data_IF_641345958744
#
_entry.id   IF_641345958744
#
_cell.length_a   1.000
_cell.length_b   1.000
_cell.length_c   1.000
_cell.angle_alpha   90.00
_cell.angle_beta   90.00
_cell.angle_gamma   90.00
#
_symmetry.space_group_name_H-M   'P 1'
#
loop_
_entity.id
_entity.type
_entity.pdbx_description
1 polymer ?
#
# COMPACT_ATOMS: atom_id res chain seq x y z
N UNK A 1 -11.35 8.22 59.91
CA UNK A 1 -10.69 7.83 58.78
C UNK A 1 -12.00 7.11 57.81
N UNK A 2 -11.92 8.01 56.75
CA UNK A 2 -13.34 8.49 55.70
C UNK A 2 -12.28 6.75 54.96
N UNK A 3 -13.12 6.46 54.71
CA UNK A 3 -13.06 4.79 52.86
C UNK A 3 -14.09 5.90 52.03
N UNK A 4 -13.18 5.97 51.18
CA UNK A 4 -13.58 6.31 50.28
C UNK A 4 -14.04 5.10 49.05
N UNK A 5 -15.57 4.22 49.21
CA UNK A 5 -15.72 3.77 48.18
C UNK A 5 -16.09 3.92 46.84
N UNK A 6 -14.87 3.70 46.15
CA UNK A 6 -14.80 3.79 44.59
C UNK A 6 -16.24 2.88 44.09
N UNK A 7 -17.28 3.10 43.87
CA UNK A 7 -18.19 2.70 43.09
C UNK A 7 -17.41 2.92 41.01
N UNK A 8 -16.66 1.56 41.13
CA UNK A 8 -16.61 1.38 39.50
C UNK A 8 -17.80 0.86 39.20
N UNK A 9 -18.89 1.96 38.60
CA UNK A 9 -19.70 1.62 37.34
C UNK A 9 -18.71 1.16 36.00
N UNK A 10 -18.91 -0.18 35.75
CA UNK A 10 -18.07 -0.90 34.78
C UNK A 10 -19.46 -0.25 33.22
N UNK A 11 -19.27 0.59 32.90
CA UNK A 11 -20.04 0.66 31.50
C UNK A 11 -20.62 -0.10 30.35
N UNK A 12 -21.38 -1.53 30.71
CA UNK A 12 -22.15 -2.22 29.77
C UNK A 12 -21.86 -1.60 28.54
N UNK A 13 -21.24 -1.94 27.68
CA UNK A 13 -21.54 -1.63 26.05
C UNK A 13 -22.65 -2.88 25.60
N UNK A 14 -24.07 -2.35 25.78
CA UNK A 14 -24.78 -3.17 24.82
C UNK A 14 -24.43 -3.76 23.86
N UNK A 15 -23.66 -4.66 23.68
CA UNK A 15 -23.92 -5.15 21.90
C UNK A 15 -24.88 -4.58 20.98
N UNK A 16 -24.30 -3.53 20.47
CA UNK A 16 -25.39 -3.39 19.43
C UNK A 16 -26.12 -4.73 18.56
N UNK A 17 -27.09 -5.32 18.66
CA UNK A 17 -27.85 -6.41 18.00
C UNK A 17 -27.54 -5.55 16.67
N UNK A 18 -26.37 -6.05 15.41
CA UNK A 18 -26.42 -5.52 14.28
C UNK A 18 -27.64 -6.48 13.34
N UNK A 19 -28.71 -5.40 13.55
CA UNK A 19 -30.10 -6.02 12.64
C UNK A 19 -29.15 -6.68 11.31
N UNK A 20 -30.06 -8.24 11.13
CA UNK A 20 -29.88 -9.06 9.79
C UNK A 20 -29.85 -8.16 8.31
N UNK A 21 -29.29 -8.25 7.73
CA UNK A 21 -28.72 -7.21 6.17
C UNK A 21 -30.00 -7.75 5.57
N UNK A 22 -31.24 -6.89 5.20
CA UNK A 22 -32.59 -7.19 4.04
C UNK A 22 -32.26 -7.23 2.88
N UNK A 23 -32.69 -8.00 2.50
CA UNK A 23 -32.80 -8.09 1.26
C UNK A 23 -34.11 -7.97 0.52
N UNK A 24 -34.60 -7.07 0.41
CA UNK A 24 -36.02 -6.64 -0.07
C UNK A 24 -36.38 -7.18 -1.70
N UNK A 25 -37.33 -8.10 -1.84
CA UNK A 25 -37.20 -8.31 -3.36
C UNK A 25 -38.77 -7.72 -3.65
N UNK A 26 -39.05 -7.54 -4.46
CA UNK A 26 -39.92 -6.78 -5.32
C UNK A 26 -40.10 -6.85 -6.30
N UNK A 27 -41.96 -7.55 -7.02
CA UNK A 27 -42.50 -8.52 -7.64
C UNK A 27 -42.34 -7.87 -8.91
N UNK A 28 -41.81 -6.32 -9.47
CA UNK A 28 -41.79 -5.91 -10.49
C UNK A 28 -40.58 -5.09 -11.40
N UNK A 29 -39.72 -4.96 -10.21
CA UNK A 29 -38.01 -4.46 -10.85
C UNK A 29 -37.57 -5.62 -11.61
N UNK A 30 -36.89 -4.89 -12.76
CA UNK A 30 -36.14 -6.29 -13.32
C UNK A 30 -34.41 -5.89 -12.98
N UNK A 31 -33.91 -7.16 -12.42
CA UNK A 31 -32.53 -7.80 -11.65
C UNK A 31 -32.50 -7.06 -10.49
N UNK A 32 -32.51 -7.60 -9.55
CA UNK A 32 -32.25 -7.04 -8.22
C UNK A 32 -30.67 -7.98 -7.84
N UNK A 33 -29.76 -6.83 -7.11
CA UNK A 33 -28.59 -7.62 -6.91
C UNK A 33 -28.65 -7.37 -5.56
N UNK A 34 -28.62 -8.30 -4.96
CA UNK A 34 -28.16 -8.27 -3.15
C UNK A 34 -26.70 -8.68 -2.41
N UNK A 35 -26.05 -7.85 -1.50
CA UNK A 35 -24.92 -8.02 -1.08
C UNK A 35 -25.12 -8.51 0.20
N UNK A 36 -24.71 -9.90 0.83
CA UNK A 36 -24.51 -10.39 2.29
C UNK A 36 -23.29 -10.45 2.79
N UNK A 37 -23.29 -10.24 3.95
CA UNK A 37 -22.01 -10.54 4.34
C UNK A 37 -21.65 -11.95 5.12
N UNK A 38 -20.56 -12.50 4.48
CA UNK A 38 -20.54 -13.95 5.30
C UNK A 38 -20.57 -14.37 6.35
N UNK A 39 -20.89 -15.36 6.86
CA UNK A 39 -21.62 -15.76 8.51
C UNK A 39 -22.12 -14.60 9.46
N UNK A 40 -22.87 -14.03 8.43
CA UNK A 40 -23.74 -12.99 9.29
C UNK A 40 -25.39 -13.37 9.11
N UNK A 41 -26.37 -13.27 9.29
CA UNK A 41 -27.87 -12.97 9.19
C UNK A 41 -28.42 -12.76 8.13
N UNK A 42 -29.06 -12.91 6.64
CA UNK A 42 -29.77 -12.24 6.33
C UNK A 42 -31.46 -12.77 6.15
N UNK A 43 -31.96 -11.05 5.90
CA UNK A 43 -33.51 -11.66 5.76
C UNK A 43 -33.84 -11.51 4.25
N UNK A 44 -34.24 -12.63 3.72
CA UNK A 44 -34.77 -11.91 1.87
C UNK A 44 -36.90 -11.50 2.40
N UNK A 45 -37.04 -10.53 2.17
CA UNK A 45 -38.59 -9.64 2.30
C UNK A 45 -39.14 -9.98 1.43
N UNK A 46 -39.85 -11.11 1.58
CA UNK A 46 -40.98 -11.09 -0.25
C UNK A 46 -42.44 -11.03 0.49
N UNK A 47 -42.34 -9.82 -0.54
CA UNK A 47 -44.04 -9.06 -0.34
C UNK A 47 -45.00 -9.78 -1.14
N UNK A 48 -45.59 -11.20 -0.93
CA UNK A 48 -46.79 -11.84 -1.16
C UNK A 48 -47.86 -12.52 -0.98
N UNK A 49 -47.66 -11.34 0.16
CA UNK A 49 -49.43 -11.63 0.76
C UNK A 49 -50.28 -12.52 0.03
N UNK A 50 -50.85 -13.18 0.50
CA UNK A 50 -51.96 -13.95 0.39
C UNK A 50 -51.72 -14.61 -1.05
N UNK A 51 -51.04 -14.62 -1.91
CA UNK A 51 -50.42 -15.31 -3.28
C UNK A 51 -49.53 -16.72 -3.03
N UNK A 52 -49.96 -17.99 -3.38
CA UNK A 52 -49.01 -19.07 -3.77
C UNK A 52 -47.68 -18.47 -4.55
N UNK A 53 -46.60 -19.03 -3.50
CA UNK A 53 -45.24 -18.28 -4.20
C UNK A 53 -43.98 -19.82 -3.67
N UNK A 54 -43.53 -19.65 -4.78
CA UNK A 54 -41.97 -20.61 -4.47
C UNK A 54 -40.72 -19.63 -4.77
N UNK A 55 -40.34 -19.72 -3.96
CA UNK A 55 -38.39 -19.21 -3.63
C UNK A 55 -37.37 -20.34 -4.28
N UNK A 56 -36.91 -19.99 -5.84
CA UNK A 56 -35.97 -21.17 -5.97
C UNK A 56 -34.47 -20.41 -6.18
N UNK A 57 -33.68 -21.85 -6.26
CA UNK A 57 -32.46 -21.27 -6.30
C UNK A 57 -31.58 -22.09 -7.18
N UNK A 58 -31.26 -21.78 -8.73
CA UNK A 58 -31.18 -22.69 -9.60
C UNK A 58 -32.52 -23.67 -9.87
N UNK A 59 -32.35 -25.10 -9.81
CA UNK A 59 -33.67 -25.77 -10.03
C UNK A 59 -34.03 -26.85 -8.72
N UNK A 60 -33.38 -25.89 -7.27
CA UNK A 60 -33.75 -26.12 -5.85
C UNK A 60 -34.58 -25.56 -5.38
N UNK A 61 -36.26 -26.21 -5.44
CA UNK A 61 -37.21 -25.47 -4.44
C UNK A 61 -36.90 -24.97 -3.16
N UNK A 62 -36.23 -23.91 -2.85
CA UNK A 62 -35.97 -23.46 -1.25
C UNK A 62 -37.40 -23.71 -0.18
N UNK A 63 -38.39 -22.80 -0.62
CA UNK A 63 -39.63 -22.25 0.14
C UNK A 63 -40.36 -22.20 -0.88
N UNK A 64 -41.66 -23.60 -0.48
CA UNK A 64 -43.33 -23.38 -1.10
C UNK A 64 -44.62 -22.25 -0.16
N UNK A 65 -45.00 -21.67 0.13
CA UNK A 65 -45.67 -20.64 0.67
C UNK A 65 -46.96 -20.47 -0.42
N UNK A 66 -47.99 -21.04 0.55
CA UNK A 66 -49.43 -20.89 -0.17
C UNK A 66 -50.44 -19.89 1.45
N UNK A 67 -51.12 -18.95 0.60
CA UNK A 67 -51.95 -17.99 1.40
C UNK A 67 -50.85 -18.13 2.60
N UNK A 68 -50.07 -17.82 3.11
CA UNK A 68 -49.40 -17.21 4.12
C UNK A 68 -48.74 -18.76 5.20
N UNK A 69 -49.31 -19.52 4.63
CA UNK A 69 -48.66 -21.03 4.97
C UNK A 69 -47.92 -22.08 4.59
N UNK A 70 -46.57 -22.31 4.90
CA UNK A 70 -45.52 -23.30 4.75
C UNK A 70 -45.74 -24.63 4.31
N UNK A 71 -45.83 -24.49 3.26
CA UNK A 71 -46.17 -26.24 2.08
C UNK A 71 -44.84 -26.74 2.66
N UNK A 72 -43.65 -26.31 2.04
CA UNK A 72 -42.19 -26.67 1.90
C UNK A 72 -41.20 -26.31 2.37
N UNK A 73 -39.85 -26.80 2.42
CA UNK A 73 -38.60 -26.32 2.99
C UNK A 73 -37.93 -27.02 2.86
N UNK A 74 -37.09 -26.53 2.20
CA UNK A 74 -35.71 -27.80 1.32
C UNK A 74 -34.88 -28.01 2.67
N UNK A 75 -34.23 -29.22 2.87
CA UNK A 75 -33.51 -29.47 4.35
C UNK A 75 -32.16 -29.20 4.33
N UNK A 76 -31.41 -28.23 3.64
CA UNK A 76 -30.56 -27.37 4.20
C UNK A 76 -30.70 -26.31 3.99
N UNK A 77 -31.78 -25.47 3.63
CA UNK A 77 -32.04 -24.60 4.36
C UNK A 77 -33.20 -24.35 5.78
N UNK A 78 -33.75 -25.36 6.06
CA UNK A 78 -34.74 -25.88 7.04
C UNK A 78 -33.84 -25.47 8.36
N UNK A 79 -32.63 -26.45 8.26
CA UNK A 79 -31.67 -26.02 9.85
C UNK A 79 -31.58 -24.21 10.18
N UNK A 80 -31.06 -23.80 9.37
CA UNK A 80 -30.49 -22.44 9.15
C UNK A 80 -31.85 -21.57 9.40
N UNK A 81 -32.73 -21.57 9.10
CA UNK A 81 -34.22 -20.28 8.66
C UNK A 81 -34.56 -20.23 10.66
N UNK A 82 -34.25 -18.87 10.88
CA UNK A 82 -34.52 -18.93 12.79
C UNK A 82 -35.90 -17.88 11.96
N UNK A 83 -36.37 -17.47 11.38
CA UNK A 83 -37.87 -16.53 11.25
C UNK A 83 -38.08 -16.89 10.18
N UNK A 84 -39.77 -17.12 9.84
CA UNK A 84 -40.18 -17.38 8.38
C UNK A 84 -42.14 -16.69 8.98
N UNK A 85 -42.10 -15.42 8.44
CA UNK A 85 -43.49 -15.11 8.14
C UNK A 85 -43.87 -15.22 6.97
N UNK A 86 -44.93 -14.59 6.68
CA UNK A 86 -45.97 -14.59 5.66
C UNK A 86 -44.90 -12.92 4.45
N UNK A 87 -44.29 -12.28 5.03
CA UNK A 87 -43.44 -11.24 3.81
C UNK A 87 -42.01 -11.86 4.38
N UNK A 88 -41.36 -12.52 5.22
CA UNK A 88 -39.91 -12.57 5.78
C UNK A 88 -39.24 -13.67 5.74
N UNK A 89 -37.95 -14.38 5.40
CA UNK A 89 -37.34 -15.53 5.82
C UNK A 89 -36.10 -14.67 6.48
N UNK A 90 -35.52 -15.49 7.25
CA UNK A 90 -34.47 -14.98 8.15
C UNK A 90 -33.25 -16.51 7.61
N UNK A 91 -32.37 -16.36 6.64
CA UNK A 91 -31.00 -17.25 7.54
C UNK A 91 -30.45 -16.73 8.67
N UNK A 92 -30.23 -17.31 9.54
CA UNK A 92 -29.40 -17.43 10.48
C UNK A 92 -28.18 -16.90 10.06
N UNK A 93 -27.42 -17.61 8.96
CA UNK A 93 -25.82 -17.98 9.13
C UNK A 93 -26.09 -17.78 7.07
N UNK A 94 -25.47 -17.19 6.71
CA UNK A 94 -25.66 -17.53 4.93
C UNK A 94 -23.37 -17.68 4.69
N UNK A 95 -24.13 -18.36 4.19
CA UNK A 95 -22.41 -19.02 3.17
C UNK A 95 -22.12 -19.06 2.24
N UNK A 96 -21.01 -18.86 1.75
CA UNK A 96 -20.98 -18.89 0.70
C UNK A 96 -21.01 -19.57 -0.80
N UNK A 97 -22.00 -20.75 -0.05
CA UNK A 97 -22.65 -21.45 -1.33
C UNK A 97 -24.45 -21.36 -1.50
N UNK A 98 -24.77 -20.07 -0.62
CA UNK A 98 -25.72 -19.34 -0.72
C UNK A 98 -25.25 -18.47 -1.86
N UNK A 99 -24.68 -17.56 -2.55
CA UNK A 99 -24.43 -17.03 -3.81
C UNK A 99 -25.17 -17.75 -4.97
N UNK A 100 -25.90 -17.07 -5.63
CA UNK A 100 -26.20 -16.91 -7.13
C UNK A 100 -27.63 -16.35 -7.48
N UNK A 101 -27.93 -17.29 -8.16
CA UNK A 101 -29.11 -16.81 -9.24
C UNK A 101 -30.24 -17.46 -8.88
N UNK A 102 -31.49 -16.77 -7.87
CA UNK A 102 -33.07 -16.99 -7.10
C UNK A 102 -34.14 -16.51 -8.32
N UNK A 103 -34.89 -17.30 -7.98
CA UNK A 103 -36.08 -16.89 -8.53
C UNK A 103 -37.22 -16.67 -7.65
N UNK A 104 -38.20 -16.10 -7.54
CA UNK A 104 -39.36 -16.08 -6.85
C UNK A 104 -40.30 -16.14 -8.12
N UNK A 105 -41.53 -17.11 -7.90
CA UNK A 105 -42.55 -17.38 -8.61
C UNK A 105 -44.24 -16.80 -7.69
N UNK A 106 -44.56 -16.14 -8.26
CA UNK A 106 -46.18 -16.20 -7.48
C UNK A 106 -47.05 -16.49 -8.34
N UNK A 107 -48.40 -17.45 -7.88
CA UNK A 107 -49.46 -17.87 -8.21
C UNK A 107 -50.69 -16.67 -8.27
N UNK A 108 -51.42 -17.01 -9.46
CA UNK A 108 -52.81 -16.97 -9.00
C UNK A 108 -54.10 -17.51 -8.47
N UNK A 109 -54.95 -17.04 -8.23
CA UNK A 109 -55.85 -18.28 -7.46
C UNK A 109 -56.22 -19.05 -8.06
N UNK A 110 -56.28 -18.95 -9.23
CA UNK A 110 -56.62 -19.87 -10.17
C UNK A 110 -55.38 -21.37 -10.11
N UNK A 111 -53.92 -20.79 -9.72
CA UNK A 111 -52.56 -21.41 -9.70
C UNK A 111 -51.86 -21.37 -10.57
N UNK A 112 -52.35 -20.74 -11.66
CA UNK A 112 -51.53 -20.33 -12.91
C UNK A 112 -50.34 -19.06 -12.21
N UNK A 113 -49.21 -19.20 -13.20
CA UNK A 113 -47.88 -18.37 -12.47
C UNK A 113 -48.12 -17.44 -13.51
N UNK A 114 -48.49 -16.04 -11.94
CA UNK A 114 -49.16 -14.82 -12.33
C UNK A 114 -47.44 -13.81 -12.68
N UNK A 115 -46.34 -13.74 -11.71
CA UNK A 115 -45.17 -13.17 -12.01
C UNK A 115 -44.23 -14.32 -11.05
N UNK A 116 -42.92 -13.42 -12.14
CA UNK A 116 -41.52 -14.26 -11.97
C UNK A 116 -40.35 -13.26 -12.09
N UNK A 117 -39.67 -13.54 -10.63
CA UNK A 117 -38.46 -12.63 -10.21
C UNK A 117 -37.24 -12.78 -9.81
N UNK A 118 -36.47 -12.43 -10.86
CA UNK A 118 -35.26 -12.98 -10.78
C UNK A 118 -34.11 -11.93 -9.75
N UNK A 119 -33.54 -11.92 -8.96
CA UNK A 119 -32.35 -11.89 -8.31
C UNK A 119 -31.36 -12.14 -7.96
N UNK A 120 -30.02 -11.35 -7.95
CA UNK A 120 -28.65 -12.53 -7.37
C UNK A 120 -28.53 -12.04 -6.12
N UNK A 121 -27.67 -13.05 -5.30
CA UNK A 121 -27.67 -12.99 -4.00
C UNK A 121 -25.67 -13.01 -4.22
N UNK A 122 -25.14 -12.25 -3.72
CA UNK A 122 -23.71 -12.24 -3.55
C UNK A 122 -23.24 -12.14 -1.88
N UNK A 123 -22.50 -13.40 -1.65
CA UNK A 123 -21.65 -13.32 -0.20
C UNK A 123 -20.77 -13.36 0.01
N UNK A 124 -20.25 -12.22 0.37
CA UNK A 124 -18.75 -11.40 0.50
C UNK A 124 -18.31 -11.80 1.65
N UNK A 125 -17.05 -12.31 1.89
CA UNK A 125 -16.34 -12.34 3.72
C UNK A 125 -16.00 -11.11 3.94
N UNK A 126 -15.98 -10.66 5.05
CA UNK A 126 -15.10 -9.00 5.00
C UNK A 126 -13.93 -9.09 4.73
N UNK A 127 -13.65 -8.28 4.69
CA UNK A 127 -11.78 -7.25 4.26
C UNK A 127 -11.00 -7.67 6.42
N UNK A 128 -10.29 -8.30 6.12
CA UNK A 128 -9.79 -8.25 7.30
C UNK A 128 -8.64 -6.82 7.15
N UNK A 129 -8.06 -6.95 9.02
CA UNK A 129 -7.11 -5.98 8.93
C UNK A 129 -5.96 -5.78 8.16
N UNK A 130 -5.31 -4.78 7.16
CA UNK A 130 -4.36 -4.92 6.37
C UNK A 130 -2.98 -5.26 6.68
N UNK A 131 -2.53 -5.78 6.56
CA UNK A 131 -0.85 -5.97 6.75
C UNK A 131 -0.19 -5.18 6.04
N UNK A 132 0.55 -4.10 6.70
CA UNK A 132 1.41 -2.85 5.46
C UNK A 132 2.58 -3.49 6.19
N UNK A 133 3.91 -3.26 5.07
CA UNK A 133 4.85 -3.69 4.77
C UNK A 133 6.29 -2.74 4.56
N UNK A 134 7.05 -2.13 5.18
CA UNK A 134 7.65 -0.76 4.22
C UNK A 134 9.15 -1.58 3.79
N UNK A 135 9.86 -1.84 3.27
CA UNK A 135 11.16 -1.94 2.54
C UNK A 135 12.01 -1.08 1.74
N UNK A 136 13.00 -0.54 2.04
CA UNK A 136 13.83 0.18 1.61
C UNK A 136 14.64 -0.51 0.53
N UNK A 137 14.88 0.26 -0.52
CA UNK A 137 16.14 -0.50 -1.45
C UNK A 137 16.87 0.46 -2.08
N UNK A 138 16.97 1.53 -1.81
CA UNK A 138 17.98 3.20 -2.06
C UNK A 138 17.46 3.58 -0.78
N UNK A 139 18.53 5.13 -1.00
CA UNK A 139 17.97 6.55 -0.72
C UNK A 139 16.93 6.94 -1.18
N UNK A 140 16.54 6.78 -2.44
CA UNK A 140 15.56 7.24 -3.67
C UNK A 140 14.73 6.71 -3.50
N UNK A 141 14.70 5.12 -3.03
CA UNK A 141 13.46 4.26 -3.42
C UNK A 141 13.24 3.19 -2.25
N UNK A 142 12.03 3.57 -1.58
CA UNK A 142 10.98 2.21 -1.37
C UNK A 142 10.19 1.64 -1.72
N UNK A 143 9.75 0.62 -1.27
CA UNK A 143 8.52 -0.15 -1.49
C UNK A 143 7.34 -0.31 -0.50
N UNK A 144 6.55 -0.22 -0.73
CA UNK A 144 5.59 -0.62 0.61
C UNK A 144 4.30 -1.26 0.16
N UNK A 145 4.18 -2.24 0.70
CA UNK A 145 2.66 -3.75 0.48
C UNK A 145 2.34 -3.68 1.72
N UNK A 146 0.87 -3.46 0.99
CA UNK A 146 -0.33 -4.23 1.89
C UNK A 146 -0.93 -5.29 1.48
N UNK A 147 -1.38 -5.86 2.63
CA UNK A 147 -2.38 -7.41 1.87
C UNK A 147 -3.07 -7.63 2.63
N UNK A 148 -3.97 -7.99 2.25
CA UNK A 148 -5.70 -8.14 3.09
C UNK A 148 -6.32 -9.84 2.84
N UNK A 149 -7.18 -10.13 3.62
CA UNK A 149 -7.96 -10.97 3.12
C UNK A 149 -9.29 -10.90 2.85
N UNK A 150 -10.17 -10.90 2.10
CA UNK A 150 -11.51 -10.20 1.64
C UNK A 150 -12.18 -10.98 0.22
N UNK A 151 -12.97 -10.84 0.01
CA UNK A 151 -13.92 -10.81 -1.41
C UNK A 151 -13.86 -9.46 -2.09
N UNK A 152 -13.40 -9.37 -3.24
CA UNK A 152 -13.57 -7.78 -4.27
C UNK A 152 -12.88 -6.88 -3.81
N UNK A 153 -11.80 -7.21 -2.82
CA UNK A 153 -11.15 -6.16 -2.23
C UNK A 153 -10.59 -4.92 -2.86
N UNK A 154 -10.76 -3.88 -2.77
CA UNK A 154 -10.29 -2.14 -3.13
C UNK A 154 -9.23 -1.81 -2.45
N UNK A 155 -8.24 -1.42 -3.16
CA UNK A 155 -7.30 -1.07 -2.17
C UNK A 155 -6.92 0.68 -2.32
N UNK A 156 -6.94 1.26 -1.02
CA UNK A 156 -6.86 2.76 -0.95
C UNK A 156 -5.41 3.10 -0.16
N UNK A 157 -4.49 3.81 -0.85
CA UNK A 157 -3.63 4.83 -0.22
C UNK A 157 -3.43 6.01 -0.22
N UNK A 158 -3.32 6.35 1.27
CA UNK A 158 -3.16 7.74 2.07
C UNK A 158 -2.08 8.09 2.69
N UNK A 159 -1.38 9.26 2.22
CA UNK A 159 -0.45 9.95 2.90
C UNK A 159 -0.80 11.41 3.82
N UNK A 160 -0.63 11.20 4.94
CA UNK A 160 -1.41 12.38 6.19
C UNK A 160 -2.72 12.53 5.20
N UNK A 161 -3.83 11.92 5.18
CA UNK A 161 -4.94 12.06 4.92
C UNK A 161 -5.32 12.52 3.21
N UNK A 162 -4.05 12.55 2.58
CA UNK A 162 -4.45 12.81 1.08
C UNK A 162 -4.20 11.39 0.43
N UNK A 163 -4.88 11.27 -0.57
CA UNK A 163 -5.54 10.00 -0.82
C UNK A 163 -4.55 10.07 -2.26
N UNK A 164 -3.52 8.85 -2.24
CA UNK A 164 -2.54 9.22 -3.28
C UNK A 164 -2.96 8.06 -4.91
N UNK A 165 -3.18 6.51 -4.01
CA UNK A 165 -3.76 5.69 -5.29
C UNK A 165 -4.95 4.86 -4.50
N UNK A 166 -5.81 4.69 -5.44
CA UNK A 166 -6.90 3.75 -5.57
C UNK A 166 -6.99 2.26 -6.41
N UNK A 167 -6.81 1.15 -6.28
CA UNK A 167 -6.86 0.30 -7.20
C UNK A 167 -7.16 -0.95 -6.68
N UNK A 168 -8.30 -1.57 -7.77
CA UNK A 168 -9.00 -3.05 -7.20
C UNK A 168 -7.89 -3.75 -7.39
N UNK A 169 -8.00 -5.08 -6.77
CA UNK A 169 -6.94 -6.10 -7.09
C UNK A 169 -7.37 -6.78 -8.04
N UNK A 170 -7.25 -7.01 -9.15
CA UNK A 170 -7.23 -7.84 -10.00
C UNK A 170 -8.01 -8.93 -9.95
N UNK A 171 -9.36 -8.64 -10.70
CA UNK A 171 -10.79 -9.94 -10.60
C UNK A 171 -10.10 -10.95 -11.12
N UNK A 172 -8.95 -11.83 -10.78
CA UNK A 172 -8.47 -13.13 -11.10
C UNK A 172 -10.28 -14.07 -10.91
N UNK A 173 -10.08 -15.05 -11.40
CA UNK A 173 -11.16 -15.82 -10.89
C UNK A 173 -10.59 -16.97 -9.96
N UNK A 174 -10.44 -16.32 -8.86
CA UNK A 174 -10.00 -16.80 -7.61
C UNK A 174 -10.55 -17.31 -6.83
N UNK A 175 -10.51 -18.25 -5.97
CA UNK A 175 -11.77 -18.87 -4.82
C UNK A 175 -11.62 -17.83 -3.72
N UNK A 176 -12.74 -17.80 -3.20
CA UNK A 176 -13.23 -16.82 -1.90
C UNK A 176 -12.42 -16.81 -0.76
N UNK A 177 -12.08 -16.36 -0.25
CA UNK A 177 -10.97 -16.13 0.73
C UNK A 177 -9.41 -16.10 1.01
N UNK A 178 -8.66 -15.84 -0.61
CA UNK A 178 -7.67 -15.82 -1.01
C UNK A 178 -6.84 -14.24 -0.49
N UNK A 179 -5.42 -14.02 -0.13
CA UNK A 179 -4.70 -13.02 0.30
C UNK A 179 -4.56 -11.96 -0.76
N UNK A 180 -5.12 -10.81 -0.90
CA UNK A 180 -4.92 -10.02 -1.88
C UNK A 180 -4.09 -9.04 -1.57
N UNK A 181 -3.28 -8.60 -2.33
CA UNK A 181 -2.08 -7.68 -2.20
C UNK A 181 -1.43 -6.50 -3.26
N UNK A 182 -1.25 -5.09 -2.75
CA UNK A 182 -1.10 -4.45 -3.98
C UNK A 182 0.18 -3.69 -3.42
N UNK A 183 1.22 -3.31 -4.41
CA UNK A 183 2.06 -2.90 -3.65
C UNK A 183 2.90 -1.42 -4.72
N UNK A 184 2.95 -0.40 -3.62
CA UNK A 184 3.48 0.59 -4.64
C UNK A 184 4.93 1.29 -4.23
N UNK A 185 5.41 1.99 -4.93
CA UNK A 185 7.14 2.51 -4.98
C UNK A 185 6.97 3.58 -4.88
N UNK A 186 7.42 4.46 -3.45
CA UNK A 186 7.83 5.64 -2.95
C UNK A 186 8.78 6.30 -3.15
N UNK A 187 9.45 7.06 -3.01
CA UNK A 187 10.96 8.40 -2.53
C UNK A 187 11.19 7.63 -1.31
N UNK A 188 12.56 7.40 -0.95
CA UNK A 188 13.22 6.55 0.14
C UNK A 188 13.06 7.64 1.08
N UNK A 189 13.08 9.16 0.67
CA UNK A 189 13.22 10.34 1.49
C UNK A 189 11.80 10.70 2.02
N UNK A 190 10.53 10.26 1.67
CA UNK A 190 9.04 10.20 1.99
C UNK A 190 9.03 9.63 3.53
N UNK A 191 8.69 10.34 4.28
CA UNK A 191 8.01 10.26 6.01
C UNK A 191 6.78 10.94 5.73
N UNK A 192 6.04 10.33 6.49
CA UNK A 192 4.42 11.07 7.24
C UNK A 192 3.55 9.37 7.49
N UNK A 193 2.21 9.98 7.83
CA UNK A 193 1.63 8.80 8.30
C UNK A 193 0.79 8.04 6.74
N UNK A 194 1.17 6.99 6.49
CA UNK A 194 1.02 6.40 5.45
C UNK A 194 -0.22 5.73 5.70
N UNK A 195 -1.31 5.92 5.38
CA UNK A 195 -2.67 4.31 5.41
C UNK A 195 -2.99 3.86 4.19
N UNK A 196 -2.75 2.42 4.48
CA UNK A 196 -3.46 1.65 3.71
C UNK A 196 -4.68 1.47 4.02
N UNK A 197 -5.67 1.41 3.24
CA UNK A 197 -7.58 0.83 3.77
C UNK A 197 -7.72 -0.08 2.10
N UNK A 198 -8.02 -0.93 3.22
CA UNK A 198 -9.16 -2.21 2.13
C UNK A 198 -10.41 -2.25 2.65
N UNK A 199 -10.93 -2.15 1.29
CA UNK A 199 -12.49 -2.48 1.63
C UNK A 199 -13.23 -3.21 0.73
N UNK A 200 -14.31 -3.35 0.50
CA UNK A 200 -15.35 -3.77 -0.31
C UNK A 200 -17.12 -3.47 -0.01
N UNK A 201 -17.80 -4.23 -0.48
CA UNK A 201 -19.11 -3.47 -0.39
C UNK A 201 -19.48 -3.72 0.82
N UNK A 202 -19.59 -4.73 2.23
CA UNK A 202 -19.59 -5.17 3.07
C UNK A 202 -18.98 -4.75 4.55
N UNK A 203 -17.45 -4.38 3.86
CA UNK A 203 -16.67 -3.78 5.35
C UNK A 203 -15.50 -2.89 4.66
N UNK A 204 -14.66 -2.04 5.63
CA UNK A 204 -13.97 -1.57 5.77
C UNK A 204 -12.61 -1.48 6.62
N UNK A 205 -11.66 -1.85 6.78
CA UNK A 205 -10.30 -1.79 7.52
C UNK A 205 -9.42 -1.03 7.16
N UNK A 206 -8.49 -0.67 8.24
CA UNK A 206 -7.16 0.07 7.65
C UNK A 206 -5.87 -0.14 8.31
N UNK A 207 -4.93 0.08 8.33
CA UNK A 207 -3.74 0.05 9.04
C UNK A 207 -2.59 1.25 8.42
N UNK A 208 -2.24 1.92 9.62
CA UNK A 208 -1.60 3.29 9.16
C UNK A 208 -0.20 2.93 9.81
N UNK A 209 0.90 3.53 9.17
CA UNK A 209 2.01 2.89 9.06
C UNK A 209 2.91 4.61 9.35
N UNK A 210 3.69 4.37 10.18
CA UNK A 210 4.96 5.87 9.92
C UNK A 210 5.89 5.09 8.70
N UNK A 211 5.64 6.19 7.97
CA UNK A 211 6.68 6.18 6.68
C UNK A 211 8.33 6.33 7.39
N UNK A 212 9.66 5.40 7.56
CA UNK A 212 10.59 5.91 8.18
C UNK A 212 11.96 6.44 6.53
N UNK A 213 12.30 7.64 6.78
CA UNK A 213 13.42 7.52 5.72
C UNK A 213 14.69 6.75 5.60
N UNK A 214 14.60 5.96 4.21
CA UNK A 214 15.61 5.13 4.05
C UNK A 214 17.33 5.86 4.11
N UNK A 215 17.75 5.51 4.49
CA UNK A 215 19.44 5.82 5.18
C UNK A 215 20.20 5.63 3.91
N UNK A 216 20.76 6.38 3.36
CA UNK A 216 22.12 5.71 2.50
C UNK A 216 23.43 5.84 3.44
N UNK A 217 24.50 4.74 2.60
CA UNK A 217 25.94 4.77 3.19
C UNK A 217 26.42 6.71 3.79
N UNK A 218 26.09 6.51 4.86
CA UNK A 218 26.45 7.99 5.40
C UNK A 218 28.18 8.25 5.01
N UNK A 219 27.80 8.35 4.03
CA UNK A 219 29.35 9.16 3.51
C UNK A 219 29.57 10.63 4.30
N UNK A 220 30.05 10.19 5.47
CA UNK A 220 30.69 11.10 6.13
C UNK A 220 32.26 11.55 5.24
N UNK A 221 32.34 12.54 4.53
CA UNK A 221 33.87 12.86 4.00
C UNK A 221 34.70 12.88 5.21
N UNK A 222 35.60 11.82 4.68
CA UNK A 222 36.75 11.46 6.10
C UNK A 222 36.63 12.80 6.01
N UNK A 223 37.02 12.85 7.68
CA UNK A 223 37.03 14.33 8.32
C UNK A 223 38.18 14.71 8.16
N UNK A 224 38.93 14.95 7.04
CA UNK A 224 40.54 15.33 7.15
C UNK A 224 40.81 16.59 8.00
N UNK A 225 40.50 16.05 9.36
CA UNK A 225 41.35 16.43 10.53
C UNK A 225 42.86 16.26 10.05
N UNK A 226 43.40 17.55 9.33
CA UNK A 226 44.25 17.66 9.51
C UNK A 226 44.70 18.36 10.58
N UNK A 227 45.21 17.46 11.58
CA UNK A 227 45.34 17.64 13.13
C UNK A 227 46.58 18.69 13.13
N UNK A 228 46.13 19.35 14.19
CA UNK A 228 46.85 20.96 14.11
C UNK A 228 48.13 20.60 14.05
N UNK A 229 48.66 19.49 14.62
CA UNK A 229 50.17 19.09 14.68
C UNK A 229 50.49 18.93 13.43
N UNK A 230 49.77 18.41 12.38
CA UNK A 230 50.56 18.11 10.85
C UNK A 230 50.54 20.13 10.17
N UNK A 231 49.40 20.65 10.39
CA UNK A 231 49.79 21.94 10.10
C UNK A 231 51.17 22.45 10.92
N UNK A 232 51.24 22.48 12.39
CA UNK A 232 52.27 23.16 12.99
C UNK A 232 53.97 22.17 12.60
N UNK A 233 53.54 21.16 12.57
CA UNK A 233 54.74 20.08 12.08
C UNK A 233 55.42 20.69 10.42
N UNK A 234 54.27 21.08 9.74
CA UNK A 234 54.82 21.78 7.88
C UNK A 234 55.34 23.39 8.31
N UNK A 235 54.72 24.02 9.33
CA UNK A 235 54.93 25.20 9.64
C UNK A 235 56.25 25.13 10.25
N UNK A 236 56.37 24.84 11.39
CA UNK A 236 57.96 24.55 11.67
C UNK A 236 59.28 24.40 10.90
N UNK A 237 58.77 23.36 10.12
CA UNK A 237 59.94 22.46 9.31
C UNK A 237 60.27 23.97 8.25
N UNK A 238 58.93 25.04 7.55
CA UNK A 238 58.87 25.96 6.27
C UNK A 238 60.00 27.19 7.34
N UNK A 239 59.56 27.30 8.99
CA UNK A 239 60.30 28.43 9.53
C UNK A 239 62.07 28.16 9.69
N UNK A 240 61.94 26.91 9.56
CA UNK A 240 63.69 26.35 9.87
C UNK A 240 64.42 25.99 8.95
N UNK A 241 63.68 25.80 7.78
CA UNK A 241 64.57 25.82 6.12
C UNK A 241 64.81 26.71 5.41
N UNK A 242 63.67 27.62 5.67
CA UNK A 242 63.96 29.23 5.17
C UNK A 242 64.83 29.92 5.50
N UNK A 243 65.23 30.03 6.87
CA UNK A 243 66.81 31.04 7.53
C UNK A 243 67.49 29.69 7.51
N UNK A 244 67.81 28.68 7.07
CA UNK A 244 69.10 28.26 6.58
C UNK A 244 69.00 28.04 5.42
N UNK A 245 68.74 27.90 3.99
CA UNK A 245 68.95 28.50 3.29
C UNK A 245 69.36 29.72 2.45
N UNK A 246 68.56 30.78 3.45
CA UNK A 246 68.63 32.01 3.46
C UNK A 246 70.22 32.64 3.59
N UNK A 247 70.31 32.15 4.94
CA UNK A 247 71.81 32.08 5.68
C UNK A 247 72.83 31.71 4.53
N UNK A 248 73.16 30.02 3.85
CA UNK A 248 73.42 29.44 2.89
C UNK A 248 73.70 30.22 1.79
N UNK A 249 73.08 31.10 0.87
CA UNK A 249 72.71 31.81 0.34
C UNK A 249 73.47 32.63 0.33
N UNK A 250 73.64 33.51 1.83
CA UNK A 250 74.29 34.99 2.02
C UNK A 250 75.69 34.27 2.56
N UNK A 251 76.09 33.40 2.83
CA UNK A 251 77.28 32.88 2.64
C UNK A 251 78.21 32.23 1.40
N UNK A 252 77.21 32.77 0.29
CA UNK A 252 77.71 32.11 -0.99
C UNK A 252 78.49 33.07 -1.78
N UNK A 253 78.30 34.68 -1.54
CA UNK A 253 78.64 35.50 -2.24
C UNK A 253 80.23 35.97 -1.75
N UNK A 254 81.26 35.96 -2.60
CA UNK A 254 82.71 36.53 -2.30
C UNK A 254 82.51 37.81 -2.46
N UNK A 255 83.46 38.08 -1.45
CA UNK A 255 84.33 39.63 -1.34
C UNK A 255 85.23 40.55 -2.48
N UNK A 256 85.30 41.80 -2.92
CA UNK A 256 85.40 42.32 -4.26
C UNK A 256 86.96 42.51 -4.29
N UNK A 257 87.34 42.07 -5.57
CA UNK A 257 89.05 43.19 -6.36
C UNK A 257 90.07 43.23 -5.90
N UNK A 258 90.32 42.66 -6.93
CA UNK A 258 91.91 43.47 -7.36
C UNK A 258 92.58 42.65 -8.81
N UNK A 259 92.76 43.82 -9.57
CA UNK A 259 93.08 43.83 -10.84
C UNK A 259 94.68 43.54 -11.15
N UNK A 260 94.84 42.91 -11.92
CA UNK A 260 95.94 42.96 -13.07
C UNK A 260 95.89 41.96 -14.30
N UNK A 261 96.08 42.96 -15.40
CA UNK A 261 96.17 43.04 -16.58
C UNK A 261 97.12 42.38 -17.57
N UNK A 262 96.27 41.60 -18.60
CA UNK A 262 96.75 41.63 -20.03
C UNK A 262 97.08 39.97 -20.39
N UNK A 263 96.09 40.05 -21.65
CA UNK A 263 96.97 39.02 -22.91
C UNK A 263 95.87 38.25 -23.37
N UNK A 264 94.73 38.65 -24.07
CA UNK A 264 94.40 38.31 -25.62
C UNK A 264 94.57 36.93 -26.24
N UNK A 265 93.22 36.79 -26.38
CA UNK A 265 92.89 36.76 -28.19
C UNK A 265 91.76 35.49 -28.40
N UNK A 266 91.18 36.05 -29.38
CA UNK A 266 90.34 35.54 -30.23
C UNK A 266 88.56 35.23 -30.10
N UNK A 267 87.51 35.32 -30.90
CA UNK A 267 86.43 35.08 -30.86
C UNK A 267 86.25 34.30 -32.32
N UNK A 268 84.98 33.73 -32.21
CA UNK A 268 84.71 32.99 -32.78
C UNK A 268 83.35 32.13 -33.30
N UNK A 269 82.06 32.34 -33.59
CA UNK A 269 80.93 31.76 -34.18
C UNK A 269 80.58 29.88 -33.96
N UNK A 270 78.97 29.57 -33.15
CA UNK A 270 78.45 28.67 -33.76
C UNK A 270 77.51 28.63 -33.99
N UNK A 271 76.37 28.49 -35.17
CA UNK A 271 74.76 28.77 -35.41
C UNK A 271 74.36 27.79 -34.94
N UNK A 272 72.89 28.00 -34.24
CA UNK A 272 71.96 27.23 -34.21
C UNK A 272 70.95 26.74 -35.40
N UNK A 273 71.21 25.79 -36.01
CA UNK A 273 70.55 25.04 -36.64
C UNK A 273 69.09 24.71 -36.14
N UNK A 274 67.60 25.18 -36.22
CA UNK A 274 66.59 24.61 -35.97
C UNK A 274 66.35 23.90 -37.14
N UNK A 275 65.53 22.51 -37.25
CA UNK A 275 64.66 21.71 -37.91
C UNK A 275 63.03 21.53 -37.81
N UNK A 276 62.23 22.23 -38.53
CA UNK A 276 60.64 21.84 -38.38
C UNK A 276 60.41 20.89 -39.85
N UNK A 277 59.42 20.19 -39.17
CA UNK A 277 57.99 20.26 -39.35
C UNK A 277 58.06 18.96 -40.23
N UNK A 278 57.02 17.62 -40.06
CA UNK A 278 55.57 17.19 -41.56
C UNK A 278 54.58 17.42 -40.75
N UNK A 279 54.11 18.17 -41.54
CA UNK A 279 52.21 18.32 -41.13
C UNK A 279 51.61 16.89 -42.75
N UNK A 280 50.38 16.63 -42.71
CA UNK A 280 50.32 15.75 -43.74
C UNK A 280 49.06 16.96 -43.86
N UNK A 281 48.63 17.50 -45.43
CA UNK A 281 47.35 17.95 -45.62
C UNK A 281 46.90 16.72 -46.49
N UNK A 282 44.81 16.90 -46.69
CA UNK A 282 45.01 16.33 -47.53
C UNK A 282 44.35 16.46 -49.15
N UNK A 283 44.01 15.74 -49.61
CA UNK A 283 43.37 16.19 -50.97
C UNK A 283 42.32 16.03 -51.70
N UNK A 284 41.60 16.94 -52.19
CA UNK A 284 40.25 16.63 -53.10
C UNK A 284 39.50 15.63 -53.28
#
# INVERSE_FOLDING_TARGET
MFFFYMIITALSTAALTKGAVKCKIEVNETTQHCIAKLDEPLTFQILTHKKKTHLKKSNINILRVNNDKVEDINEDYRSRITQLTNATITLDVVRTTDSGNYLLETFNHEGQLSHTTNFHLEVQAPVSKPNVSQTCLSPEQSVVCCSTEGDGVEFIWSLDNNILIQTRAESTNKPTSEVSNVTISLHGQLTGNLACITQNNISSEQTVIQLRSCKGPICHPPSVTVTAAVVASVCTLLLLLVPFLCIRHLHKTPRPVAVEDNGENEIVYSDVRVKPAKERRPNT
#
